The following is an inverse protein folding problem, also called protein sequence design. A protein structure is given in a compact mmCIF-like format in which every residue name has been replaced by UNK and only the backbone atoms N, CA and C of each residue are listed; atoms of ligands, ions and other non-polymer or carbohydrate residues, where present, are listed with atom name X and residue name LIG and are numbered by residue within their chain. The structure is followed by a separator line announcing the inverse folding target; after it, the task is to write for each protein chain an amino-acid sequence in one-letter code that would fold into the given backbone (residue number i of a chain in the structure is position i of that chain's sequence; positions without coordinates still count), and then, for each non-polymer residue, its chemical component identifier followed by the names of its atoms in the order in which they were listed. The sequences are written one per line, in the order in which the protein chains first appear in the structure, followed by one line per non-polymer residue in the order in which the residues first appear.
data_IF_059830595025
#
_entry.id   IF_059830595025
#
_cell.length_a   1.000
_cell.length_b   1.000
_cell.length_c   1.000
_cell.angle_alpha   90.00
_cell.angle_beta   90.00
_cell.angle_gamma   90.00
#
_symmetry.space_group_name_H-M   'P 1'
#
loop_
_entity.id
_entity.type
_entity.pdbx_description
1 polymer ?
#
# COMPACT_ATOMS: atom_id res chain seq x y z
N UNK A 1 -37.33 75.74 -103.23
CA UNK A 1 -36.95 77.36 -103.08
C UNK A 1 -35.20 77.40 -102.96
N UNK A 2 -34.89 77.01 -103.92
CA UNK A 2 -33.70 77.78 -104.43
C UNK A 2 -32.18 77.55 -103.41
N UNK A 3 -31.60 76.91 -104.42
CA UNK A 3 -29.89 77.69 -105.13
C UNK A 3 -29.02 77.43 -103.96
N UNK A 4 -27.87 77.15 -104.76
CA UNK A 4 -26.98 77.37 -105.71
C UNK A 4 -26.02 76.41 -105.80
N UNK A 5 -25.14 75.97 -107.25
CA UNK A 5 -24.14 75.28 -107.60
C UNK A 5 -22.94 76.19 -107.44
N UNK A 6 -21.83 76.11 -108.35
CA UNK A 6 -21.03 75.17 -108.75
C UNK A 6 -19.39 74.91 -108.61
N UNK A 7 -19.30 73.52 -109.60
CA UNK A 7 -17.72 73.67 -110.49
C UNK A 7 -16.17 73.23 -108.99
N UNK A 8 -15.60 72.72 -110.15
CA UNK A 8 -15.14 72.75 -111.44
C UNK A 8 -13.89 71.49 -111.12
N UNK A 9 -14.19 69.99 -111.94
CA UNK A 9 -13.48 69.74 -112.78
C UNK A 9 -12.13 69.64 -113.42
N UNK A 10 -11.77 68.39 -113.53
CA UNK A 10 -10.24 67.73 -114.49
C UNK A 10 -9.16 66.46 -113.89
N UNK A 11 -9.41 65.54 -114.30
CA UNK A 11 -9.14 64.62 -115.57
C UNK A 11 -7.62 64.69 -115.75
N UNK A 12 -7.01 63.80 -115.71
CA UNK A 12 -6.00 63.01 -116.42
C UNK A 12 -5.69 61.72 -115.88
N UNK A 13 -6.07 60.86 -116.73
CA UNK A 13 -5.65 59.61 -116.94
C UNK A 13 -3.89 59.90 -118.10
N UNK A 14 -3.00 58.46 -118.31
CA UNK A 14 -3.06 57.01 -118.21
C UNK A 14 -1.84 56.37 -117.58
N UNK A 15 -1.36 54.95 -118.55
CA UNK A 15 -1.40 53.88 -118.00
C UNK A 15 -0.03 53.60 -118.37
N UNK A 16 0.68 52.10 -117.80
CA UNK A 16 1.30 50.85 -118.62
C UNK A 16 2.46 50.36 -117.65
N UNK A 17 2.16 49.36 -117.36
CA UNK A 17 2.97 47.66 -117.25
C UNK A 17 4.18 48.10 -117.65
N UNK A 18 5.10 47.32 -116.98
CA UNK A 18 6.31 46.72 -116.97
C UNK A 18 7.06 45.60 -115.70
N UNK A 19 6.94 44.55 -116.25
CA UNK A 19 7.97 43.35 -115.22
C UNK A 19 9.75 43.82 -114.63
N UNK A 20 9.85 42.92 -114.23
CA UNK A 20 10.34 42.74 -112.96
C UNK A 20 12.24 42.68 -112.55
N UNK A 21 12.84 42.44 -112.02
CA UNK A 21 12.63 41.73 -110.52
C UNK A 21 13.43 42.31 -109.35
N UNK A 22 13.17 41.85 -107.97
CA UNK A 22 13.68 41.73 -106.87
C UNK A 22 14.55 43.26 -106.20
N UNK A 23 14.41 43.56 -105.45
CA UNK A 23 15.13 43.43 -103.60
C UNK A 23 14.75 43.80 -102.88
N UNK A 24 14.70 43.39 -101.07
CA UNK A 24 14.05 43.83 -100.22
C UNK A 24 14.31 45.12 -99.35
N UNK A 25 14.04 45.72 -98.19
CA UNK A 25 13.25 44.85 -97.24
C UNK A 25 12.22 45.72 -96.51
N UNK A 26 11.86 44.74 -95.62
CA UNK A 26 11.28 45.63 -94.31
C UNK A 26 9.47 45.43 -93.68
N UNK A 27 9.49 44.21 -92.89
CA UNK A 27 8.54 44.72 -91.78
C UNK A 27 7.02 44.63 -91.79
N UNK A 28 6.80 43.35 -90.64
CA UNK A 28 5.78 43.15 -90.00
C UNK A 28 4.70 43.69 -89.78
N UNK A 29 3.08 43.08 -89.83
CA UNK A 29 2.15 43.45 -89.74
C UNK A 29 1.38 41.67 -88.52
N UNK A 30 2.05 42.13 -87.14
CA UNK A 30 1.41 41.11 -86.19
C UNK A 30 -0.51 41.03 -85.64
N UNK A 31 -1.21 39.95 -85.84
CA UNK A 31 -2.35 39.63 -85.60
C UNK A 31 -2.72 38.28 -85.54
N UNK A 32 -1.62 37.27 -84.76
CA UNK A 32 -1.60 35.94 -85.48
C UNK A 32 -0.45 35.64 -83.71
N UNK A 33 0.06 36.56 -83.40
CA UNK A 33 1.28 36.16 -82.42
C UNK A 33 0.68 35.88 -81.15
N UNK A 34 -0.38 36.68 -80.76
CA UNK A 34 -1.31 36.71 -79.49
C UNK A 34 -1.78 35.58 -78.76
N UNK A 35 -2.21 34.62 -80.03
CA UNK A 35 -2.79 33.29 -79.46
C UNK A 35 -2.13 32.19 -78.97
N UNK A 36 -0.46 32.19 -79.35
CA UNK A 36 0.17 30.91 -78.42
C UNK A 36 0.93 31.66 -77.59
N UNK A 37 0.32 33.53 -77.41
CA UNK A 37 1.00 34.08 -75.84
C UNK A 37 0.29 33.74 -75.01
N UNK A 38 -1.27 33.98 -75.46
CA UNK A 38 -2.36 33.79 -74.46
C UNK A 38 -2.16 32.08 -73.95
N UNK A 39 -2.37 31.12 -75.00
CA UNK A 39 -2.49 29.84 -74.71
C UNK A 39 -0.93 29.77 -73.27
N UNK A 40 0.32 30.83 -73.96
CA UNK A 40 1.59 29.82 -72.66
C UNK A 40 1.17 30.69 -71.14
N UNK A 41 0.65 31.67 -71.32
CA UNK A 41 -0.07 32.45 -70.33
C UNK A 41 -0.83 31.55 -69.80
N UNK A 42 -1.70 31.30 -69.94
CA UNK A 42 -2.96 30.45 -69.67
C UNK A 42 -2.47 28.73 -69.28
N UNK A 43 -1.54 28.27 -69.62
CA UNK A 43 -0.34 27.16 -69.30
C UNK A 43 0.29 27.65 -67.84
N UNK A 44 0.86 28.50 -68.28
CA UNK A 44 1.66 29.20 -67.24
C UNK A 44 1.03 29.59 -65.80
N UNK A 45 -0.79 29.94 -65.96
CA UNK A 45 -1.59 30.07 -64.44
C UNK A 45 -2.05 28.91 -64.38
N UNK A 46 -2.15 27.98 -64.91
CA UNK A 46 -2.32 26.45 -64.51
C UNK A 46 -1.40 26.05 -63.43
N UNK A 47 -0.33 25.58 -64.42
CA UNK A 47 1.05 25.47 -63.43
C UNK A 47 1.49 26.05 -62.04
N UNK A 48 0.93 27.12 -62.21
CA UNK A 48 1.26 27.98 -60.79
C UNK A 48 0.06 27.20 -60.40
N UNK A 49 -0.74 27.71 -60.46
CA UNK A 49 -2.34 26.89 -59.59
C UNK A 49 -2.20 25.45 -59.28
N UNK A 50 -1.50 24.36 -59.85
CA UNK A 50 -1.13 22.83 -59.07
C UNK A 50 -0.22 22.75 -58.69
N UNK A 51 1.10 23.83 -58.43
CA UNK A 51 1.86 24.01 -57.60
C UNK A 51 1.77 24.51 -55.91
N UNK A 52 0.89 25.45 -56.06
CA UNK A 52 -0.15 26.16 -55.03
C UNK A 52 -1.37 25.20 -54.15
N UNK A 53 -1.64 24.08 -54.95
CA UNK A 53 -2.28 23.30 -54.79
C UNK A 53 -1.73 21.64 -53.98
N UNK A 54 -0.49 21.53 -54.40
CA UNK A 54 -0.03 20.53 -54.44
C UNK A 54 0.83 21.08 -52.96
N UNK A 55 1.51 22.37 -52.55
CA UNK A 55 2.11 22.89 -51.16
C UNK A 55 0.84 22.84 -50.71
N UNK A 56 -0.50 23.44 -50.34
CA UNK A 56 -0.90 23.38 -49.52
C UNK A 56 -1.93 21.59 -48.90
N UNK A 57 -1.76 20.91 -49.86
CA UNK A 57 -2.18 19.28 -49.50
C UNK A 57 -0.93 18.82 -48.88
N UNK A 58 0.17 19.23 -49.47
CA UNK A 58 1.90 18.68 -48.20
C UNK A 58 1.56 19.29 -47.08
N UNK A 59 1.30 20.81 -46.61
CA UNK A 59 0.77 21.18 -45.60
C UNK A 59 -0.08 20.17 -44.62
N UNK A 60 -0.73 20.31 -45.45
CA UNK A 60 -2.27 19.67 -44.57
C UNK A 60 -1.80 18.39 -44.43
N UNK A 61 -1.22 17.15 -45.23
CA UNK A 61 -0.62 16.00 -44.69
C UNK A 61 0.89 15.87 -43.85
N UNK A 62 1.24 17.17 -43.44
CA UNK A 62 2.29 16.88 -42.47
C UNK A 62 1.43 17.37 -41.77
N UNK A 63 0.54 18.41 -41.29
CA UNK A 63 -0.15 18.08 -40.23
C UNK A 63 -0.83 16.86 -39.38
N UNK A 64 -1.56 16.57 -40.36
CA UNK A 64 -1.91 14.79 -40.09
C UNK A 64 -1.00 14.06 -39.29
N UNK A 65 0.17 13.96 -39.94
CA UNK A 65 1.33 13.27 -39.60
C UNK A 65 2.42 13.20 -38.13
N UNK A 66 2.14 15.05 -37.82
CA UNK A 66 2.70 15.65 -36.82
C UNK A 66 1.16 15.41 -35.46
N UNK A 67 0.13 15.20 -35.92
CA UNK A 67 -0.93 15.14 -34.78
C UNK A 67 -1.23 13.58 -34.62
N UNK A 68 -0.54 13.09 -35.20
CA UNK A 68 -0.83 11.24 -35.03
C UNK A 68 0.14 10.66 -33.97
N UNK A 69 1.84 11.33 -34.33
CA UNK A 69 2.79 11.42 -33.74
C UNK A 69 2.24 11.84 -32.01
N UNK A 70 1.92 13.15 -32.35
CA UNK A 70 1.63 13.90 -31.11
C UNK A 70 0.43 13.07 -29.88
N UNK A 71 -0.21 12.45 -30.67
CA UNK A 71 -0.97 11.74 -29.50
C UNK A 71 -0.80 10.77 -28.92
N UNK A 72 0.10 9.85 -29.50
CA UNK A 72 1.43 8.72 -29.51
C UNK A 72 1.85 9.27 -27.81
N UNK A 73 2.66 10.50 -28.52
CA UNK A 73 3.68 10.89 -27.18
C UNK A 73 2.70 11.52 -25.86
N UNK A 74 1.13 12.05 -26.11
CA UNK A 74 0.24 12.24 -25.20
C UNK A 74 -0.18 11.27 -24.16
N UNK A 75 -0.29 10.01 -24.83
CA UNK A 75 -0.15 8.57 -24.23
C UNK A 75 0.70 8.16 -23.62
N UNK A 76 1.70 8.08 -24.13
CA UNK A 76 2.94 7.72 -23.35
C UNK A 76 3.25 8.46 -22.36
N UNK A 77 3.43 10.07 -22.59
CA UNK A 77 3.23 11.04 -20.59
C UNK A 77 2.03 10.54 -20.20
N UNK A 78 1.05 9.89 -20.43
CA UNK A 78 0.16 9.91 -19.59
C UNK A 78 -0.19 8.18 -18.88
N UNK A 79 0.71 7.61 -19.71
CA UNK A 79 0.97 6.32 -18.86
C UNK A 79 1.94 5.75 -18.72
N UNK A 80 3.19 6.67 -18.38
CA UNK A 80 4.28 6.63 -17.64
C UNK A 80 4.48 6.72 -16.37
N UNK A 81 3.55 8.19 -15.95
CA UNK A 81 3.35 8.76 -14.60
C UNK A 81 2.07 7.15 -13.72
N UNK A 82 1.10 6.70 -14.54
CA UNK A 82 0.68 5.65 -13.87
C UNK A 82 1.48 4.06 -13.52
N UNK A 83 1.74 3.76 -14.59
CA UNK A 83 3.08 2.97 -14.44
C UNK A 83 3.72 3.42 -13.09
N UNK A 84 3.98 4.09 -13.04
CA UNK A 84 5.25 5.04 -11.71
C UNK A 84 4.15 4.61 -10.87
N UNK A 85 3.24 5.30 -10.51
CA UNK A 85 2.18 4.99 -9.40
C UNK A 85 1.95 3.81 -9.43
N UNK A 86 1.43 2.68 -9.98
CA UNK A 86 1.09 1.71 -9.46
C UNK A 86 2.47 0.64 -8.83
N UNK A 87 4.04 0.88 -9.83
CA UNK A 87 4.58 0.49 -9.00
C UNK A 87 4.83 0.83 -7.39
N UNK A 88 4.86 1.90 -7.20
CA UNK A 88 5.02 2.62 -6.00
C UNK A 88 3.96 2.38 -5.11
N UNK A 89 2.67 1.78 -5.82
CA UNK A 89 1.74 1.34 -5.08
C UNK A 89 2.11 0.01 -4.67
N UNK A 90 2.02 -1.21 -5.12
CA UNK A 90 2.71 -2.43 -4.85
C UNK A 90 4.29 -2.33 -4.35
N UNK A 91 4.89 -1.50 -4.31
CA UNK A 91 6.23 -1.51 -3.46
C UNK A 91 5.89 -0.72 -2.06
N UNK A 92 4.83 0.20 -1.60
CA UNK A 92 3.99 0.75 -0.42
C UNK A 92 3.48 -0.14 -0.15
N UNK A 93 2.87 -1.23 -0.39
CA UNK A 93 1.81 -2.55 0.14
C UNK A 93 2.50 -3.31 0.37
N UNK A 94 3.76 -3.29 -0.40
CA UNK A 94 4.66 -4.65 0.21
C UNK A 94 5.55 -4.58 1.32
N UNK A 95 5.66 -3.22 1.45
CA UNK A 95 6.44 -2.84 2.70
C UNK A 95 5.78 -2.52 3.89
N UNK A 96 4.21 -2.26 3.60
CA UNK A 96 2.86 -2.16 4.76
C UNK A 96 2.95 -3.68 5.17
N UNK A 97 2.84 -4.91 4.77
CA UNK A 97 2.39 -6.36 4.52
C UNK A 97 3.88 -6.36 5.67
N UNK A 98 4.92 -6.16 4.93
CA UNK A 98 6.06 -6.67 5.84
C UNK A 98 6.26 -5.84 7.44
N UNK A 99 5.82 -5.03 7.44
CA UNK A 99 5.40 -4.26 8.75
C UNK A 99 4.54 -5.04 9.91
N UNK A 100 3.80 -5.18 8.61
CA UNK A 100 2.63 -5.91 9.41
C UNK A 100 2.68 -7.46 9.94
N UNK A 101 3.64 -8.47 9.69
CA UNK A 101 3.95 -9.49 9.45
C UNK A 101 5.07 -9.33 10.96
N UNK A 102 5.93 -7.99 10.78
CA UNK A 102 6.78 -8.25 11.89
C UNK A 102 6.23 -7.45 13.32
N UNK A 103 5.12 -6.82 12.80
CA UNK A 103 4.27 -6.74 13.87
C UNK A 103 3.58 -7.92 14.88
N UNK A 104 3.04 -8.40 13.81
CA UNK A 104 2.55 -10.15 14.66
C UNK A 104 3.46 -10.84 15.04
N UNK A 105 4.55 -11.35 14.78
CA UNK A 105 5.71 -12.04 15.27
C UNK A 105 6.06 -11.22 16.29
N UNK A 106 6.31 -10.49 16.47
CA UNK A 106 6.71 -9.65 17.64
C UNK A 106 5.58 -9.82 19.04
N UNK A 107 4.18 -9.49 18.78
CA UNK A 107 2.49 -10.39 19.46
C UNK A 107 2.96 -11.25 19.63
N UNK A 108 3.52 -12.35 19.14
CA UNK A 108 3.18 -13.80 19.09
C UNK A 108 4.41 -14.15 20.16
N UNK A 109 5.35 -13.37 20.29
CA UNK A 109 6.80 -13.63 20.71
C UNK A 109 6.50 -12.89 22.43
N UNK A 110 5.44 -11.26 22.34
CA UNK A 110 5.27 -11.17 23.81
C UNK A 110 4.07 -12.41 24.01
N UNK A 111 3.52 -12.59 23.88
CA UNK A 111 2.18 -13.30 24.37
C UNK A 111 2.89 -14.49 24.89
N UNK A 112 3.72 -15.41 23.87
CA UNK A 112 4.88 -16.18 24.72
C UNK A 112 5.38 -15.91 25.83
N UNK A 113 6.33 -15.32 25.71
CA UNK A 113 6.61 -14.24 27.21
C UNK A 113 5.81 -14.40 28.26
N UNK A 114 5.05 -14.00 28.22
CA UNK A 114 3.73 -13.44 29.39
C UNK A 114 3.25 -14.43 29.53
N UNK A 115 3.16 -15.57 28.77
CA UNK A 115 2.69 -17.14 28.84
C UNK A 115 3.53 -18.25 30.35
N UNK A 116 4.88 -17.68 29.58
CA UNK A 116 5.89 -18.02 30.31
C UNK A 116 5.98 -17.66 32.08
N UNK A 117 5.60 -16.41 31.75
CA UNK A 117 5.96 -15.29 33.03
C UNK A 117 5.02 -15.92 34.11
N UNK A 118 3.57 -15.69 33.63
CA UNK A 118 2.56 -16.37 34.30
C UNK A 118 2.91 -18.08 34.70
N UNK A 119 3.61 -18.63 33.81
CA UNK A 119 4.01 -20.28 34.51
C UNK A 119 4.89 -20.19 35.72
N UNK A 120 5.83 -19.44 35.36
CA UNK A 120 7.02 -19.34 36.71
C UNK A 120 6.36 -18.44 37.86
N UNK A 121 5.23 -17.69 37.52
CA UNK A 121 4.70 -16.93 38.52
C UNK A 121 3.70 -18.18 39.51
N UNK A 122 3.31 -18.86 38.65
CA UNK A 122 2.11 -19.96 39.43
C UNK A 122 2.99 -20.75 40.02
N UNK A 123 4.34 -21.33 39.76
CA UNK A 123 5.16 -22.51 40.09
C UNK A 123 5.43 -21.79 41.38
N UNK A 124 6.08 -20.05 41.25
CA UNK A 124 6.94 -19.66 42.17
C UNK A 124 5.59 -19.80 43.38
N UNK A 125 4.44 -19.29 43.48
CA UNK A 125 3.36 -19.14 44.31
C UNK A 125 3.11 -20.46 44.96
N UNK A 126 2.94 -21.47 43.79
CA UNK A 126 2.55 -23.22 44.50
C UNK A 126 3.46 -23.58 45.13
N UNK A 127 5.27 -23.03 45.25
CA UNK A 127 5.97 -23.24 45.57
C UNK A 127 5.82 -22.35 47.21
N UNK A 128 5.21 -21.30 47.30
CA UNK A 128 6.00 -20.61 48.30
C UNK A 128 4.25 -21.04 49.35
N UNK A 129 3.30 -21.12 48.86
CA UNK A 129 2.04 -21.69 49.44
C UNK A 129 2.78 -23.12 50.20
N UNK A 130 3.21 -23.75 49.49
CA UNK A 130 3.52 -25.25 50.10
C UNK A 130 5.00 -24.86 51.14
N UNK A 131 5.18 -23.90 50.99
CA UNK A 131 6.64 -23.94 51.79
C UNK A 131 5.97 -23.10 53.38
N UNK A 132 5.10 -22.11 53.03
CA UNK A 132 4.47 -21.35 54.62
C UNK A 132 3.69 -22.39 54.79
N UNK A 133 2.52 -23.53 54.24
CA UNK A 133 2.20 -24.02 54.77
C UNK A 133 3.06 -25.27 55.53
N UNK A 134 4.06 -25.52 55.41
CA UNK A 134 4.96 -26.47 55.80
C UNK A 134 5.61 -25.71 57.32
N UNK A 135 5.43 -24.71 57.21
CA UNK A 135 6.52 -23.61 58.45
C UNK A 135 5.21 -23.60 59.63
N UNK A 136 3.88 -23.48 58.83
CA UNK A 136 2.86 -23.42 60.45
C UNK A 136 2.53 -24.91 60.67
N UNK A 137 2.37 -26.10 59.81
CA UNK A 137 3.13 -27.25 60.98
C UNK A 137 3.91 -27.33 61.65
N UNK A 138 4.85 -26.72 61.21
CA UNK A 138 6.33 -26.41 62.17
C UNK A 138 5.84 -26.08 63.66
N UNK A 139 5.37 -24.92 63.36
CA UNK A 139 4.34 -23.97 64.18
C UNK A 139 3.47 -24.18 65.09
N UNK A 140 3.08 -25.11 64.86
CA UNK A 140 1.84 -25.36 65.42
C UNK A 140 2.54 -26.73 66.20
N UNK A 141 2.92 -27.72 66.04
CA UNK A 141 3.41 -29.16 66.94
C UNK A 141 4.47 -28.13 67.67
N UNK A 142 5.39 -27.63 66.97
CA UNK A 142 6.12 -26.36 68.71
C UNK A 142 4.90 -26.22 69.46
N UNK A 143 3.91 -25.91 69.21
CA UNK A 143 3.04 -25.09 70.16
C UNK A 143 2.54 -26.20 70.54
N UNK A 144 2.39 -27.56 70.49
CA UNK A 144 1.54 -28.54 70.83
C UNK A 144 2.97 -29.22 71.94
N UNK A 145 3.99 -28.90 71.63
CA UNK A 145 5.03 -29.60 72.48
C UNK A 145 5.66 -28.68 73.76
N UNK A 146 5.15 -27.23 73.50
CA UNK A 146 5.12 -26.44 74.37
C UNK A 146 4.25 -26.67 75.73
N UNK A 147 3.03 -26.76 75.12
CA UNK A 147 1.77 -26.89 75.75
C UNK A 147 1.96 -28.38 77.00
N UNK A 148 2.41 -29.15 76.26
CA UNK A 148 2.58 -30.12 77.08
C UNK A 148 3.78 -30.31 78.13
N UNK A 149 4.87 -30.05 77.79
CA UNK A 149 6.11 -29.72 78.28
C UNK A 149 5.88 -28.90 79.91
N UNK A 150 5.36 -27.65 79.17
CA UNK A 150 5.73 -26.43 80.44
C UNK A 150 4.55 -26.66 81.48
N UNK A 151 3.41 -26.50 80.44
CA UNK A 151 1.62 -26.21 81.34
C UNK A 151 1.22 -27.52 81.40
N UNK A 152 1.54 -29.01 80.84
CA UNK A 152 0.50 -30.21 81.27
C UNK A 152 -0.78 -29.67 80.79
N UNK A 153 -1.05 -28.75 79.38
CA UNK A 153 -2.03 -28.31 79.30
C UNK A 153 -2.63 -29.29 77.82
N UNK A 154 -2.67 -30.43 78.22
CA UNK A 154 -3.63 -31.49 76.77
C UNK A 154 -4.61 -31.02 76.05
N UNK A 155 -5.40 -30.66 76.49
CA UNK A 155 -5.99 -30.15 75.65
C UNK A 155 -6.15 -28.72 74.91
N UNK A 156 -4.99 -27.43 74.98
CA UNK A 156 -4.31 -26.93 73.93
C UNK A 156 -3.38 -27.41 73.18
N UNK A 157 -2.81 -28.25 73.79
CA UNK A 157 -1.74 -29.39 72.85
C UNK A 157 -2.55 -30.64 72.07
N UNK A 158 -3.40 -30.89 72.17
CA UNK A 158 -4.45 -31.77 71.00
C UNK A 158 -4.70 -31.08 70.00
N UNK A 159 -5.37 -29.43 70.73
CA UNK A 159 -6.31 -28.72 69.46
C UNK A 159 -4.95 -28.53 68.38
N UNK A 160 -3.65 -28.55 69.03
CA UNK A 160 -2.53 -27.67 68.05
C UNK A 160 -2.12 -28.99 67.06
N UNK A 161 -2.24 -30.54 67.78
CA UNK A 161 -1.89 -31.51 66.84
C UNK A 161 -2.78 -31.48 65.55
N UNK A 162 -4.22 -31.33 65.89
CA UNK A 162 -5.50 -31.72 65.25
C UNK A 162 -5.50 -30.01 64.46
N UNK A 163 -4.67 -29.19 64.37
CA UNK A 163 -4.58 -28.10 63.11
C UNK A 163 -3.31 -28.24 62.64
N UNK A 164 -2.28 -28.80 63.45
CA UNK A 164 -1.49 -29.41 62.42
C UNK A 164 -1.31 -30.37 61.42
N UNK A 165 -2.55 -31.79 61.68
CA UNK A 165 -2.77 -32.63 60.83
C UNK A 165 -3.75 -31.99 59.82
N UNK A 166 -4.98 -31.21 59.75
CA UNK A 166 -5.28 -30.61 59.18
C UNK A 166 -4.55 -30.04 57.90
N UNK A 167 -3.66 -29.03 58.30
CA UNK A 167 -2.63 -28.39 57.50
C UNK A 167 -1.79 -28.85 56.56
N UNK A 168 -1.46 -30.39 57.13
CA UNK A 168 -0.77 -31.49 56.60
C UNK A 168 -1.79 -32.26 55.46
N UNK A 169 -3.12 -32.20 55.73
CA UNK A 169 -4.05 -32.81 54.67
C UNK A 169 -4.65 -32.25 53.25
N UNK A 170 -4.03 -30.79 54.14
CA UNK A 170 -4.71 -29.60 53.17
C UNK A 170 -3.13 -29.53 51.84
N UNK A 171 -2.12 -29.55 52.51
CA UNK A 171 -1.18 -30.24 52.05
C UNK A 171 -0.98 -30.89 50.74
N UNK A 172 -1.42 -31.86 50.70
CA UNK A 172 -1.86 -32.86 50.06
C UNK A 172 -0.69 -34.00 49.30
N UNK A 173 0.24 -33.63 49.80
CA UNK A 173 1.85 -34.34 50.04
C UNK A 173 1.90 -35.70 50.63
N UNK A 174 2.29 -36.94 49.63
CA UNK A 174 2.61 -38.38 50.25
C UNK A 174 3.84 -38.23 51.05
N UNK A 175 4.12 -37.32 51.04
CA UNK A 175 5.88 -37.26 52.08
C UNK A 175 5.28 -37.15 53.17
N UNK A 176 4.33 -36.31 53.82
CA UNK A 176 4.15 -36.10 55.03
C UNK A 176 3.19 -37.42 55.49
N UNK A 177 2.63 -38.50 54.85
CA UNK A 177 1.97 -39.34 55.88
C UNK A 177 2.68 -40.40 57.14
N UNK A 178 4.01 -40.50 57.07
CA UNK A 178 4.77 -41.00 58.41
C UNK A 178 4.68 -39.67 59.19
N UNK A 179 4.74 -38.55 59.36
CA UNK A 179 4.51 -36.72 60.07
C UNK A 179 2.70 -37.56 60.23
N UNK A 180 1.97 -37.60 59.68
CA UNK A 180 0.92 -37.56 60.16
C UNK A 180 0.51 -38.86 61.04
N UNK A 181 0.52 -40.08 60.76
CA UNK A 181 0.53 -41.38 61.30
C UNK A 181 1.16 -40.85 63.07
N UNK A 182 2.43 -40.28 62.78
CA UNK A 182 3.23 -39.70 64.24
C UNK A 182 2.08 -39.15 65.13
N UNK A 183 1.48 -37.74 63.87
CA UNK A 183 0.54 -36.77 64.61
C UNK A 183 -0.54 -37.97 65.50
N UNK A 184 -1.07 -38.89 64.74
CA UNK A 184 -2.16 -39.95 65.16
C UNK A 184 -2.02 -40.06 66.20
N UNK A 185 -1.08 -40.95 66.06
CA UNK A 185 -0.44 -41.69 67.12
C UNK A 185 -0.41 -40.79 68.66
N UNK A 186 -0.02 -39.30 68.72
CA UNK A 186 0.13 -38.91 69.71
C UNK A 186 -0.87 -38.15 70.10
N UNK A 187 -2.04 -37.94 69.29
CA UNK A 187 -3.66 -37.42 69.36
C UNK A 187 -4.10 -38.61 69.85
N UNK A 188 -4.01 -39.76 69.84
CA UNK A 188 -4.41 -41.09 70.67
C UNK A 188 -4.00 -41.23 71.91
N UNK A 189 -2.40 -41.14 72.07
CA UNK A 189 -1.73 -41.08 73.52
C UNK A 189 -2.41 -40.23 74.13
N UNK A 190 -2.51 -38.86 74.29
CA UNK A 190 -2.96 -37.77 75.18
C UNK A 190 -4.80 -38.07 74.59
N UNK A 191 -5.56 -38.68 74.40
CA UNK A 191 -7.11 -38.56 74.24
C UNK A 191 -6.87 -39.96 75.82
N UNK A 192 -5.72 -40.81 75.49
CA UNK A 192 -5.70 -42.24 76.61
C UNK A 192 -5.66 -41.47 78.24
N UNK A 193 -5.15 -40.15 78.10
CA UNK A 193 -4.68 -39.61 79.74
C UNK A 193 -6.23 -38.69 80.42
N UNK A 194 -6.68 -40.03 81.18
CA UNK A 194 -8.18 -39.44 81.79
C UNK A 194 -7.88 -37.76 82.24
N UNK A 195 -8.41 -36.97 82.00
CA UNK A 195 -8.37 -35.64 83.39
C UNK A 195 -8.87 -35.85 84.45
N UNK A 196 -7.93 -36.17 85.15
CA UNK A 196 -8.32 -36.29 86.87
C UNK A 196 -9.20 -35.02 87.39
N UNK A 197 -10.56 -35.29 87.39
CA UNK A 197 -11.76 -34.39 87.64
C UNK A 197 -11.47 -33.58 88.91
N UNK A 198 -10.88 -32.75 89.35
CA UNK A 198 -10.81 -32.05 90.58
C UNK A 198 -11.70 -31.08 91.12
N UNK A 199 -12.58 -30.93 90.62
CA UNK A 199 -13.73 -30.14 90.48
C UNK A 199 -14.91 -30.75 92.32
N UNK A 200 -14.17 -32.07 92.49
CA UNK A 200 -15.36 -32.73 93.36
C UNK A 200 -14.38 -32.64 95.20
N UNK A 201 -13.42 -31.88 95.13
CA UNK A 201 -12.57 -32.05 96.63
C UNK A 201 -12.29 -30.18 97.05
N UNK A 202 -13.69 -29.47 96.76
CA UNK A 202 -13.40 -28.25 97.76
C UNK A 202 -14.91 -28.16 98.32
#
# INVERSE_FOLDING_TARGET
MSESQPLSVAEADPPAEAEPPQDTPARTGSAAAWVPLALSLLALGLSIGLAVAAWFSWHELQQLAGAQSGTESRLENRLEPLRASLTGMEESLRSERQRLDRQIQKLLEQQQRSGEQISALAELVGRSEQGWGLAEVEYLLRIASQRLQLQRDIKTARQALQAADARLQELADPRFLKVREQIAREQEALQAVTPVDIDGLA
#
